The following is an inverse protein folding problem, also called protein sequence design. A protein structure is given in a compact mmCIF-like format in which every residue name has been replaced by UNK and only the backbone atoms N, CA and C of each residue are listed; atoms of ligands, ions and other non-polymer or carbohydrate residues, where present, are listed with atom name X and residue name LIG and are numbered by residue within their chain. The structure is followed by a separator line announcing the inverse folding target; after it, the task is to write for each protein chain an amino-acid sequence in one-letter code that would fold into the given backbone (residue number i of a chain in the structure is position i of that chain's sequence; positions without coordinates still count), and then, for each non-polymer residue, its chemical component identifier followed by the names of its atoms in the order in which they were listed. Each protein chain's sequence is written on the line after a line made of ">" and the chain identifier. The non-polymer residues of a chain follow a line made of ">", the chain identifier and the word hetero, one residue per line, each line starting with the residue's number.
data_IF_621015511047
#
_entry.id   IF_621015511047
#
_cell.length_a   1.000
_cell.length_b   1.000
_cell.length_c   1.000
_cell.angle_alpha   90.00
_cell.angle_beta   90.00
_cell.angle_gamma   90.00
#
_symmetry.space_group_name_H-M   'P 1'
#
loop_
_entity.id
_entity.type
_entity.pdbx_description
1 polymer ?
#
# COMPACT_ATOMS: atom_id res chain seq x y z
N UNK A 1 8.86 36.12 17.75
CA UNK A 1 9.40 34.86 17.51
C UNK A 1 8.67 34.04 18.74
N UNK A 2 7.95 32.90 17.86
CA UNK A 2 7.34 32.50 18.41
C UNK A 2 8.43 30.94 19.15
N UNK A 3 7.91 30.29 20.55
CA UNK A 3 8.94 29.44 21.42
C UNK A 3 8.60 27.99 20.27
N UNK A 4 9.90 27.62 20.04
CA UNK A 4 10.05 25.83 19.69
C UNK A 4 9.64 25.18 20.96
N UNK A 5 8.68 24.10 20.54
CA UNK A 5 8.39 23.01 21.33
C UNK A 5 9.35 22.05 21.12
N UNK A 6 10.04 21.17 22.51
CA UNK A 6 11.03 20.21 21.87
C UNK A 6 10.60 19.21 21.23
N UNK A 7 10.14 18.46 20.20
CA UNK A 7 9.76 17.04 20.00
C UNK A 7 10.22 16.41 20.59
N UNK A 8 9.50 15.49 21.21
CA UNK A 8 9.93 14.25 21.74
C UNK A 8 10.39 13.19 20.97
N UNK A 9 12.09 13.07 20.99
CA UNK A 9 12.35 11.60 20.18
C UNK A 9 11.71 10.54 20.14
N UNK A 10 11.22 10.03 19.67
CA UNK A 10 10.22 8.60 19.47
C UNK A 10 11.43 7.62 19.71
N UNK A 11 11.76 7.18 20.93
CA UNK A 11 12.91 5.77 20.64
C UNK A 11 12.38 4.65 19.49
N UNK A 12 13.00 4.59 18.74
CA UNK A 12 12.87 3.42 17.42
C UNK A 12 14.10 3.04 18.13
N UNK A 13 14.26 1.75 19.18
CA UNK A 13 15.15 0.81 19.48
C UNK A 13 15.62 0.06 18.11
N UNK A 14 16.90 0.23 16.90
CA UNK A 14 16.51 -1.51 16.24
C UNK A 14 17.65 -2.10 16.78
N UNK A 15 16.80 -3.31 16.76
CA UNK A 15 17.20 -5.02 16.29
C UNK A 15 18.89 -4.58 16.30
N UNK A 16 19.71 -5.43 17.04
CA UNK A 16 21.44 -5.70 17.05
C UNK A 16 21.89 -6.18 15.36
N UNK A 17 22.38 -5.07 14.77
CA UNK A 17 22.28 -5.45 13.22
C UNK A 17 24.22 -7.02 13.56
N UNK A 18 23.54 -7.92 13.21
CA UNK A 18 24.49 -9.10 12.91
C UNK A 18 25.55 -9.05 12.18
N UNK A 19 27.28 -8.51 13.10
CA UNK A 19 28.17 -9.12 12.69
C UNK A 19 28.46 -10.70 12.41
N UNK A 20 28.91 -11.31 12.02
CA UNK A 20 28.72 -12.73 11.92
C UNK A 20 29.86 -13.51 12.53
N UNK A 21 29.02 -14.07 13.89
CA UNK A 21 29.52 -15.20 14.69
C UNK A 21 28.60 -16.44 14.94
N UNK A 22 29.18 -17.69 14.77
CA UNK A 22 27.79 -18.44 14.48
C UNK A 22 27.93 -19.14 15.67
N UNK A 23 26.34 -18.25 16.51
CA UNK A 23 26.17 -19.05 17.21
C UNK A 23 23.71 -19.12 16.85
N UNK A 24 23.87 -20.79 16.99
CA UNK A 24 22.96 -21.28 17.08
C UNK A 24 21.46 -20.90 17.21
N UNK A 25 21.29 -18.99 16.94
CA UNK A 25 19.90 -18.60 17.52
C UNK A 25 18.58 -18.57 16.30
N UNK A 26 18.14 -19.39 17.67
CA UNK A 26 16.65 -20.15 17.08
C UNK A 26 16.08 -18.46 17.37
N UNK A 27 15.39 -18.08 16.17
CA UNK A 27 14.44 -17.05 15.33
C UNK A 27 13.48 -17.50 15.20
N UNK A 28 12.75 -17.65 16.27
CA UNK A 28 11.28 -18.40 15.67
C UNK A 28 10.12 -17.31 14.90
N UNK A 29 9.91 -17.35 14.05
CA UNK A 29 9.54 -16.54 12.80
C UNK A 29 7.85 -16.67 13.46
N UNK A 30 6.84 -16.21 13.85
CA UNK A 30 5.44 -16.46 13.92
C UNK A 30 4.66 -15.80 12.80
N UNK A 31 4.71 -16.76 11.58
CA UNK A 31 3.89 -16.24 10.54
C UNK A 31 2.67 -16.64 10.49
N UNK A 32 1.41 -15.62 9.92
CA UNK A 32 0.00 -15.67 10.47
C UNK A 32 -0.21 -16.16 8.83
N UNK A 33 -0.12 -17.64 8.38
CA UNK A 33 -0.99 -18.11 7.09
C UNK A 33 -2.11 -17.41 7.00
N UNK A 34 -2.50 -16.57 5.18
CA UNK A 34 -3.63 -16.36 5.27
C UNK A 34 -4.56 -17.46 4.48
N UNK A 35 -5.39 -17.80 4.31
CA UNK A 35 -6.41 -18.75 3.81
C UNK A 35 -5.73 -19.32 2.35
N UNK A 36 -6.44 -20.62 2.16
CA UNK A 36 -5.75 -20.86 0.85
C UNK A 36 -6.43 -20.24 -0.21
N UNK A 37 -5.77 -19.69 -1.10
CA UNK A 37 -6.68 -19.11 -2.42
C UNK A 37 -6.97 -20.36 -3.52
N UNK A 38 -7.78 -20.46 -3.33
CA UNK A 38 -8.47 -21.18 -4.73
C UNK A 38 -7.61 -20.70 -5.97
N UNK A 39 -6.60 -21.96 -6.72
CA UNK A 39 -6.27 -21.54 -7.76
C UNK A 39 -6.67 -21.01 -8.72
N UNK A 40 -7.00 -20.21 -9.55
CA UNK A 40 -7.34 -19.82 -10.44
C UNK A 40 -6.49 -19.59 -11.71
N UNK A 41 -6.58 -20.75 -12.59
CA UNK A 41 -5.81 -20.95 -13.82
C UNK A 41 -4.96 -19.77 -14.53
N UNK A 42 -3.65 -19.33 -14.95
CA UNK A 42 -3.63 -19.00 -15.67
C UNK A 42 -4.46 -18.53 -17.10
N UNK A 43 -5.23 -17.35 -17.69
CA UNK A 43 -5.21 -17.13 -18.12
C UNK A 43 -4.40 -16.82 -19.77
N UNK A 44 -4.31 -18.14 -20.36
CA UNK A 44 -3.13 -17.82 -21.57
C UNK A 44 -3.13 -16.73 -22.28
N UNK A 45 -2.24 -16.19 -22.66
CA UNK A 45 -2.20 -15.07 -23.83
C UNK A 45 -2.46 -15.65 -25.59
N UNK A 46 -3.60 -15.73 -25.86
CA UNK A 46 -3.79 -15.74 -27.26
C UNK A 46 -3.17 -14.80 -27.87
N UNK A 47 -2.32 -14.85 -29.02
CA UNK A 47 -1.75 -14.47 -30.14
C UNK A 47 -3.11 -14.17 -30.82
N UNK A 48 -3.26 -13.11 -31.65
CA UNK A 48 -3.55 -12.75 -32.66
C UNK A 48 -2.94 -11.56 -33.42
N UNK A 49 -2.01 -11.89 -34.38
CA UNK A 49 -1.75 -11.49 -35.52
C UNK A 49 -2.90 -11.08 -36.41
N UNK A 50 -3.09 -10.40 -37.05
CA UNK A 50 -3.80 -9.57 -38.64
C UNK A 50 -5.50 -9.60 -38.09
N UNK A 51 -5.73 -8.54 -37.96
CA UNK A 51 -6.93 -7.67 -38.49
C UNK A 51 -6.35 -6.16 -38.99
N UNK A 52 -5.93 -5.71 -40.12
CA UNK A 52 -5.87 -4.48 -40.53
C UNK A 52 -6.89 -4.22 -41.17
N UNK A 53 -8.01 -3.33 -40.27
CA UNK A 53 -9.02 -2.78 -40.68
C UNK A 53 -8.67 -1.47 -39.92
N UNK A 54 -8.72 -0.54 -41.11
CA UNK A 54 -8.60 1.11 -40.82
C UNK A 54 -9.50 1.16 -39.59
N UNK A 55 -8.90 1.95 -38.68
CA UNK A 55 -9.56 2.48 -37.49
C UNK A 55 -10.23 4.08 -38.10
N UNK A 56 -11.56 3.97 -38.54
CA UNK A 56 -12.73 5.00 -38.95
C UNK A 56 -12.73 5.55 -36.93
N UNK A 57 -12.13 7.14 -37.68
CA UNK A 57 -12.37 7.61 -36.59
C UNK A 57 -13.93 7.64 -36.47
N UNK A 58 -14.38 7.06 -35.50
CA UNK A 58 -15.42 7.30 -34.89
C UNK A 58 -15.70 8.25 -33.66
N UNK A 59 -15.36 9.67 -34.14
CA UNK A 59 -15.95 11.24 -33.58
C UNK A 59 -17.31 10.83 -33.65
N UNK A 60 -18.32 10.15 -32.84
CA UNK A 60 -19.36 10.63 -32.96
C UNK A 60 -20.14 12.22 -32.53
N UNK A 61 -20.47 12.67 -34.03
CA UNK A 61 -20.75 14.33 -33.79
C UNK A 61 -21.77 14.08 -32.83
N UNK A 62 -22.27 14.08 -32.69
CA UNK A 62 -23.66 14.04 -31.60
C UNK A 62 -22.94 13.87 -30.42
N UNK A 63 -22.06 12.87 -29.88
CA UNK A 63 -21.36 12.58 -28.80
C UNK A 63 -20.60 13.95 -27.83
N UNK A 64 -19.87 14.32 -29.38
CA UNK A 64 -19.03 15.47 -29.28
C UNK A 64 -19.37 17.26 -28.60
N UNK A 65 -21.31 17.20 -29.49
CA UNK A 65 -21.47 18.30 -29.58
C UNK A 65 -22.11 17.84 -28.02
N UNK A 66 -22.76 17.15 -27.67
CA UNK A 66 -23.29 17.02 -26.24
C UNK A 66 -22.15 17.47 -25.01
N UNK A 67 -21.13 17.00 -24.96
CA UNK A 67 -19.94 17.10 -24.22
C UNK A 67 -19.94 18.43 -24.42
N UNK A 68 -19.42 19.06 -25.46
CA UNK A 68 -19.09 20.60 -25.96
C UNK A 68 -19.99 21.31 -24.62
N UNK A 69 -21.26 21.45 -24.94
CA UNK A 69 -22.92 21.83 -24.79
C UNK A 69 -22.54 21.55 -23.08
N UNK A 70 -21.82 20.54 -22.47
CA UNK A 70 -22.32 20.44 -20.98
C UNK A 70 -20.89 21.12 -20.11
N UNK A 71 -19.73 21.51 -21.40
CA UNK A 71 -18.57 21.84 -20.85
C UNK A 71 -18.68 23.08 -21.16
N UNK A 72 -19.86 24.15 -21.76
CA UNK A 72 -20.01 25.39 -21.70
C UNK A 72 -20.80 26.03 -20.32
N UNK A 73 -21.45 24.71 -19.79
CA UNK A 73 -22.23 25.49 -18.91
C UNK A 73 -21.33 26.47 -17.47
N UNK A 74 -22.48 27.68 -17.45
CA UNK A 74 -21.43 28.16 -16.74
C UNK A 74 -21.40 27.54 -15.22
N UNK A 75 -21.44 26.29 -14.55
CA UNK A 75 -21.51 25.47 -13.44
C UNK A 75 -20.19 24.68 -13.51
N UNK A 76 -20.18 24.76 -14.81
CA UNK A 76 -18.41 24.40 -15.18
C UNK A 76 -17.30 24.88 -15.35
N UNK A 77 -16.32 24.61 -13.99
CA UNK A 77 -14.94 26.03 -13.70
C UNK A 77 -14.43 26.57 -14.53
N UNK A 78 -14.21 27.09 -14.97
CA UNK A 78 -12.77 27.36 -15.87
C UNK A 78 -11.46 27.18 -15.74
N UNK A 79 -11.32 26.38 -17.17
CA UNK A 79 -9.64 25.97 -16.79
C UNK A 79 -10.03 24.00 -16.27
N UNK A 80 -11.59 23.66 -16.47
CA UNK A 80 -11.41 22.10 -16.46
C UNK A 80 -11.52 21.37 -17.88
N UNK A 81 -11.04 20.30 -17.57
CA UNK A 81 -10.33 19.35 -18.76
C UNK A 81 -11.45 18.08 -19.07
N UNK A 82 -11.70 17.39 -20.00
CA UNK A 82 -12.25 16.34 -20.30
C UNK A 82 -11.61 15.67 -21.23
N UNK A 83 -11.16 14.33 -21.55
CA UNK A 83 -10.61 13.39 -22.60
C UNK A 83 -11.95 12.15 -22.38
N UNK A 84 -12.21 11.56 -23.82
CA UNK A 84 -13.13 10.57 -23.72
C UNK A 84 -12.32 9.49 -24.73
N UNK A 85 -12.37 8.50 -24.40
CA UNK A 85 -11.74 7.51 -25.22
C UNK A 85 -12.10 6.11 -25.49
N UNK A 86 -12.34 5.81 -26.51
CA UNK A 86 -12.46 4.34 -26.64
C UNK A 86 -11.72 3.33 -26.20
N UNK A 87 -12.49 2.55 -24.99
CA UNK A 87 -11.75 1.45 -24.24
C UNK A 87 -11.01 0.13 -24.98
N UNK A 88 -11.21 0.55 -26.20
CA UNK A 88 -10.92 -1.18 -27.34
C UNK A 88 -10.17 -0.96 -27.83
N UNK A 89 -10.20 0.44 -28.42
CA UNK A 89 -8.89 0.97 -29.37
C UNK A 89 -8.11 1.74 -29.26
N UNK A 90 -8.38 2.54 -28.08
CA UNK A 90 -7.73 3.63 -27.56
C UNK A 90 -8.14 5.06 -28.10
N UNK A 91 -9.10 4.96 -29.16
CA UNK A 91 -9.30 6.18 -29.84
C UNK A 91 -10.41 7.51 -29.08
N UNK A 92 -9.50 8.68 -29.28
CA UNK A 92 -9.81 9.78 -28.50
C UNK A 92 -11.31 10.70 -29.08
N UNK A 93 -12.52 10.38 -28.54
CA UNK A 93 -13.86 10.48 -29.21
C UNK A 93 -14.01 12.01 -28.77
N UNK A 94 -13.74 12.65 -27.62
CA UNK A 94 -13.77 13.71 -26.98
C UNK A 94 -12.44 13.97 -26.57
N UNK A 95 -12.02 15.35 -26.47
CA UNK A 95 -10.72 16.52 -26.20
C UNK A 95 -11.37 17.98 -25.87
N UNK A 96 -11.48 17.89 -24.85
CA UNK A 96 -10.83 19.62 -24.04
C UNK A 96 -9.85 19.67 -23.23
N UNK A 97 -8.63 20.67 -23.49
CA UNK A 97 -7.28 20.25 -22.53
C UNK A 97 -7.29 19.12 -22.33
N UNK A 98 -7.14 18.50 -22.96
CA UNK A 98 -6.74 16.73 -22.63
C UNK A 98 -5.06 16.30 -22.05
N UNK A 99 -4.46 17.59 -22.88
CA UNK A 99 -3.14 17.23 -22.63
C UNK A 99 -2.43 18.31 -21.74
N UNK A 100 -3.65 19.37 -21.03
CA UNK A 100 -2.98 20.46 -20.41
C UNK A 100 -3.48 19.49 -18.63
N UNK A 101 -1.66 19.95 -18.11
CA UNK A 101 -1.62 19.48 -16.40
C UNK A 101 -2.76 20.20 -15.97
N UNK A 102 -3.84 19.04 -14.45
CA UNK A 102 -4.45 19.25 -13.55
C UNK A 102 -4.07 19.03 -12.59
N UNK A 103 -4.33 19.51 -11.60
CA UNK A 103 -3.95 19.00 -9.94
C UNK A 103 -5.16 17.74 -10.08
N UNK A 104 -4.91 16.22 -9.79
CA UNK A 104 -5.81 15.10 -10.20
C UNK A 104 -6.43 14.78 -9.10
N UNK A 105 -6.71 15.73 -7.78
CA UNK A 105 -6.99 15.17 -6.38
C UNK A 105 -6.79 13.74 -6.01
N UNK A 106 -7.60 13.33 -5.94
CA UNK A 106 -8.30 11.57 -5.43
C UNK A 106 -8.00 10.97 -6.89
N UNK A 107 -7.90 11.28 -8.12
CA UNK A 107 -7.86 10.53 -9.19
C UNK A 107 -6.47 10.16 -9.61
N UNK A 108 -5.59 10.72 -8.71
CA UNK A 108 -3.87 10.24 -8.68
C UNK A 108 -4.37 8.67 -7.64
N UNK A 109 -4.78 8.54 -7.36
CA UNK A 109 -4.85 7.02 -6.61
C UNK A 109 -5.12 6.08 -7.98
N UNK A 110 -5.98 6.45 -8.96
CA UNK A 110 -5.76 5.71 -10.41
C UNK A 110 -4.70 5.00 -10.49
N UNK A 111 -3.35 5.76 -10.62
CA UNK A 111 -2.40 5.47 -11.38
C UNK A 111 -2.06 5.17 -9.96
N UNK A 112 -1.62 5.06 -8.54
CA UNK A 112 -0.89 4.88 -7.79
C UNK A 112 -1.59 3.23 -7.23
N UNK A 113 -2.84 2.97 -7.75
CA UNK A 113 -3.28 1.85 -7.57
C UNK A 113 -2.65 0.52 -8.79
N UNK A 114 -2.53 1.52 -9.93
CA UNK A 114 -2.44 0.69 -11.53
C UNK A 114 -0.65 0.33 -11.06
N UNK A 115 -0.07 1.05 -10.49
CA UNK A 115 1.34 0.93 -10.13
C UNK A 115 1.93 0.12 -9.16
N UNK A 116 0.86 -0.44 -7.98
CA UNK A 116 0.79 -1.14 -7.04
C UNK A 116 0.40 -2.52 -7.26
N UNK A 117 -0.45 -2.73 -8.07
CA UNK A 117 -1.09 -3.71 -8.66
C UNK A 117 0.51 -4.15 -10.14
N UNK A 118 1.30 -3.51 -10.67
CA UNK A 118 1.91 -4.00 -11.09
C UNK A 118 3.46 -4.44 -10.82
N UNK A 119 3.55 -3.70 -9.33
CA UNK A 119 4.82 -3.98 -8.34
C UNK A 119 4.47 -4.87 -7.31
N UNK A 120 3.69 -5.07 -6.82
CA UNK A 120 3.39 -5.84 -5.80
C UNK A 120 2.43 -7.19 -6.32
N UNK A 121 1.77 -7.07 -7.35
CA UNK A 121 0.94 -8.15 -7.60
C UNK A 121 -0.23 -8.42 -6.88
N UNK A 122 -1.70 -8.50 -7.69
CA UNK A 122 -2.57 -8.39 -7.03
C UNK A 122 -2.56 -9.73 -5.34
N UNK A 123 -2.13 -10.86 -5.94
CA UNK A 123 -1.66 -11.63 -4.24
C UNK A 123 -1.08 -10.80 -3.58
N UNK A 124 -0.64 -10.19 -3.67
CA UNK A 124 0.55 -9.45 -2.47
C UNK A 124 -0.18 -9.05 -0.65
N UNK A 125 0.25 -9.66 0.04
CA UNK A 125 -0.02 -9.29 1.63
C UNK A 125 0.94 -9.19 2.37
N UNK A 126 0.66 -7.70 2.81
CA UNK A 126 1.12 -7.29 4.18
C UNK A 126 1.34 -8.23 5.15
N UNK A 127 2.43 -7.84 5.76
CA UNK A 127 2.16 -9.45 7.42
C UNK A 127 2.90 -7.66 8.37
N UNK A 128 2.57 -9.01 9.42
CA UNK A 128 2.84 -8.01 10.94
C UNK A 128 3.69 -9.35 11.64
N UNK A 129 4.96 -9.24 12.10
CA UNK A 129 5.50 -10.39 12.61
C UNK A 129 5.31 -10.29 14.03
N UNK A 130 5.50 -11.22 15.09
CA UNK A 130 6.17 -11.17 16.61
C UNK A 130 7.12 -11.67 16.58
N UNK A 131 8.43 -10.96 16.90
CA UNK A 131 10.10 -11.70 16.85
C UNK A 131 10.43 -11.63 18.54
N UNK A 132 11.28 -12.43 18.78
CA UNK A 132 12.13 -12.59 19.86
C UNK A 132 13.52 -12.64 19.44
N UNK A 133 14.27 -12.45 20.71
CA UNK A 133 15.62 -13.24 20.18
C UNK A 133 16.00 -14.18 21.45
N UNK A 134 15.51 -13.50 22.61
CA UNK A 134 15.52 -15.23 24.08
C UNK A 134 14.78 -16.48 23.94
N UNK A 135 15.22 -17.30 24.88
CA UNK A 135 14.72 -18.42 24.81
C UNK A 135 13.28 -17.99 26.32
N UNK A 136 12.78 -18.90 25.85
CA UNK A 136 11.39 -19.07 26.95
C UNK A 136 11.91 -20.00 27.63
N UNK A 137 11.64 -19.82 28.92
CA UNK A 137 12.12 -20.90 30.03
C UNK A 137 10.94 -20.67 31.06
N UNK A 138 10.18 -21.87 31.29
CA UNK A 138 9.18 -22.03 32.30
C UNK A 138 8.08 -20.54 31.89
N UNK A 139 7.82 -20.65 30.71
CA UNK A 139 7.02 -19.61 30.07
C UNK A 139 7.36 -17.70 30.51
N UNK A 140 8.67 -17.84 30.71
CA UNK A 140 9.25 -16.13 30.76
C UNK A 140 9.81 -16.37 29.53
N UNK A 141 9.84 -14.97 29.21
CA UNK A 141 11.16 -14.80 27.84
C UNK A 141 11.77 -13.55 28.65
N UNK A 142 12.82 -14.27 28.45
CA UNK A 142 13.90 -13.40 29.26
C UNK A 142 14.72 -12.33 28.45
N UNK A 143 13.92 -11.66 28.17
CA UNK A 143 14.35 -10.16 27.19
C UNK A 143 13.20 -9.83 26.72
N UNK A 144 13.46 -8.68 25.38
CA UNK A 144 12.12 -8.13 24.61
C UNK A 144 11.33 -8.59 23.88
N UNK A 145 10.26 -8.15 23.16
CA UNK A 145 9.34 -8.90 22.58
C UNK A 145 8.64 -7.73 21.65
N UNK A 146 9.16 -8.09 20.16
CA UNK A 146 9.15 -6.84 19.11
C UNK A 146 7.58 -7.38 18.00
N UNK A 147 7.11 -6.72 18.45
CA UNK A 147 6.09 -6.15 16.60
C UNK A 147 6.05 -5.61 15.93
N UNK A 148 6.30 -6.19 14.82
CA UNK A 148 7.40 -5.33 13.42
C UNK A 148 5.88 -5.64 12.57
N UNK A 149 6.13 -4.16 12.16
CA UNK A 149 5.03 -3.98 10.86
C UNK A 149 5.40 -3.68 9.85
N UNK A 150 5.11 -4.38 8.37
CA UNK A 150 5.83 -4.07 7.12
C UNK A 150 4.38 -3.22 6.36
N UNK A 151 4.02 -2.35 7.29
CA UNK A 151 3.19 -1.54 6.14
C UNK A 151 1.84 -2.18 6.03
N UNK A 152 1.16 -2.78 6.88
CA UNK A 152 -0.65 -3.35 6.80
C UNK A 152 -1.40 -2.24 6.75
N UNK A 153 -2.36 -1.69 5.65
CA UNK A 153 -2.84 -0.27 6.23
C UNK A 153 -4.49 -1.16 6.72
N UNK A 154 -4.70 -2.24 6.80
CA UNK A 154 -5.81 -2.90 7.27
C UNK A 154 -5.90 -3.26 8.61
N UNK A 155 -4.54 -3.31 9.62
CA UNK A 155 -4.53 -4.14 10.80
C UNK A 155 -5.90 -3.56 12.24
N UNK A 156 -6.46 -4.42 12.25
CA UNK A 156 -7.52 -4.12 13.23
C UNK A 156 -6.91 -4.49 14.60
N UNK A 157 -7.92 -4.19 16.10
CA UNK A 157 -7.64 -4.52 17.15
C UNK A 157 -7.74 -6.01 17.01
N UNK A 158 -8.73 -6.72 16.42
CA UNK A 158 -8.72 -8.25 16.19
C UNK A 158 -7.42 -8.84 15.71
N UNK A 159 -6.63 -8.24 14.78
CA UNK A 159 -5.44 -8.97 14.43
C UNK A 159 -4.50 -8.91 15.71
N UNK A 160 -4.25 -7.89 16.80
CA UNK A 160 -3.49 -7.55 17.44
C UNK A 160 -4.36 -8.69 19.05
N UNK A 161 -5.33 -9.04 18.60
CA UNK A 161 -5.74 -9.86 19.62
C UNK A 161 -5.41 -11.48 19.16
N UNK A 162 -5.35 -11.56 18.04
CA UNK A 162 -4.97 -13.02 16.93
C UNK A 162 -3.29 -13.04 17.66
N UNK A 163 -2.47 -12.34 17.54
CA UNK A 163 -1.07 -12.37 17.77
C UNK A 163 -0.78 -12.52 19.03
N UNK A 164 -1.56 -11.63 20.00
CA UNK A 164 -1.60 -12.12 21.25
C UNK A 164 -1.74 -13.74 21.89
N UNK A 165 -3.26 -14.20 21.05
CA UNK A 165 -3.30 -15.53 21.33
C UNK A 165 -1.90 -16.68 20.62
N UNK A 166 -1.22 -16.27 19.38
CA UNK A 166 -0.62 -17.23 19.19
C UNK A 166 1.39 -16.69 20.11
N UNK A 167 1.45 -15.68 20.50
CA UNK A 167 2.34 -15.36 21.83
C UNK A 167 1.77 -16.53 22.57
N UNK A 168 1.15 -16.37 23.15
CA UNK A 168 0.32 -17.55 24.45
C UNK A 168 0.53 -19.01 24.15
N UNK A 169 0.22 -19.19 22.90
CA UNK A 169 0.47 -20.47 22.38
C UNK A 169 1.66 -21.19 22.30
N UNK A 170 2.65 -20.38 21.65
CA UNK A 170 4.40 -19.98 21.74
C UNK A 170 4.81 -20.26 22.89
N UNK A 171 3.91 -20.61 24.32
CA UNK A 171 4.13 -20.91 25.62
C UNK A 171 4.94 -19.40 26.21
N UNK A 172 5.05 -18.11 26.00
CA UNK A 172 5.09 -17.03 26.76
C UNK A 172 3.77 -16.68 27.69
N UNK A 173 3.91 -16.70 28.38
CA UNK A 173 3.08 -16.12 29.78
C UNK A 173 3.87 -15.00 30.25
N UNK A 174 5.08 -14.73 30.60
CA UNK A 174 5.36 -13.29 30.86
C UNK A 174 6.75 -12.96 30.14
N UNK A 175 6.65 -11.56 29.69
CA UNK A 175 8.14 -10.73 28.62
C UNK A 175 8.33 -10.04 30.14
N UNK A 176 9.67 -10.66 30.38
CA UNK A 176 10.61 -10.02 31.71
C UNK A 176 11.17 -8.34 30.84
N UNK A 177 11.69 -8.32 29.56
CA UNK A 177 11.91 -7.09 28.95
C UNK A 177 10.45 -6.11 28.88
N UNK A 178 10.77 -5.37 27.52
CA UNK A 178 10.11 -4.54 26.81
C UNK A 178 8.92 -4.87 25.97
N UNK A 179 8.19 -4.66 25.69
CA UNK A 179 6.92 -4.48 24.46
C UNK A 179 6.97 -3.72 23.59
N UNK A 180 7.89 -3.71 22.16
CA UNK A 180 8.05 -2.77 21.54
C UNK A 180 7.34 -3.03 20.05
N UNK A 181 7.51 -1.64 19.42
CA UNK A 181 6.93 -1.49 17.86
C UNK A 181 7.92 -1.33 17.09
N UNK A 182 8.54 -2.39 16.65
CA UNK A 182 9.32 -1.77 15.10
C UNK A 182 8.57 -1.27 13.86
N UNK A 183 8.71 -0.37 13.75
CA UNK A 183 7.81 0.30 12.05
C UNK A 183 9.32 1.12 11.32
N UNK A 184 10.29 0.50 11.72
CA UNK A 184 11.25 0.58 10.79
C UNK A 184 11.63 0.32 9.16
N UNK A 185 10.44 -0.54 8.66
CA UNK A 185 9.75 -0.80 7.92
C UNK A 185 9.73 0.28 6.42
N UNK A 186 9.46 1.69 6.97
CA UNK A 186 9.43 2.75 6.42
C UNK A 186 10.32 3.37 7.26
N UNK A 187 10.45 4.83 5.98
CA UNK A 187 11.41 5.78 7.01
C UNK A 187 10.17 6.39 8.19
N UNK A 188 11.31 7.38 8.95
CA UNK A 188 10.56 8.59 9.72
C UNK A 188 9.36 9.37 9.27
N UNK A 189 8.90 9.66 8.13
CA UNK A 189 8.13 10.59 7.48
C UNK A 189 7.10 9.95 7.74
N UNK A 190 6.00 10.79 8.57
CA UNK A 190 4.90 10.27 9.22
C UNK A 190 3.57 11.14 8.20
N UNK A 191 4.12 12.13 8.00
CA UNK A 191 2.94 12.81 6.68
C UNK A 191 3.78 13.64 5.67
N UNK A 192 2.74 13.55 4.37
CA UNK A 192 3.18 14.13 3.32
C UNK A 192 3.77 15.43 3.28
N UNK A 193 5.18 15.87 2.78
CA UNK A 193 5.70 17.17 3.20
C UNK A 193 4.80 18.71 2.96
N UNK A 194 3.94 18.39 1.57
CA UNK A 194 2.76 19.24 0.90
C UNK A 194 1.56 18.91 1.70
N UNK A 195 1.06 18.63 2.87
CA UNK A 195 -0.10 18.74 3.49
C UNK A 195 0.33 19.86 4.27
N UNK A 196 -0.92 20.83 4.58
CA UNK A 196 -0.67 21.70 5.50
C UNK A 196 -0.76 21.40 7.00
N UNK A 197 0.07 21.61 7.75
CA UNK A 197 0.30 21.63 9.09
C UNK A 197 -1.04 22.22 9.89
N UNK A 198 -1.67 21.58 10.61
CA UNK A 198 -2.92 22.16 11.54
C UNK A 198 -2.46 23.38 12.36
#
# INVERSE_FOLDING_TARGET
>A
MPPTTPTAARHVRRPPSRAATAALVALTLLVVPGPPADAVPAAERADRAGSTTAAARVSDPALARSLAAVMRDSRVRHGSSATVADTAGGAVLYSRYGSTARTPASNLKLVTAAAAMDTLGPGYRFRTEVLRVAAVRNGVLGGDLWIKGYGDPTTRQQDYASLARQVRAAGIRRVSGHLDVDVSWFDGQSYHPAWSRG
#
